data_IF_286342360508
#
_entry.id   IF_286342360508
#
_cell.length_a   1.000
_cell.length_b   1.000
_cell.length_c   1.000
_cell.angle_alpha   90.00
_cell.angle_beta   90.00
_cell.angle_gamma   90.00
#
_symmetry.space_group_name_H-M   'P 1'
#
loop_
_entity.id
_entity.type
_entity.pdbx_description
1 polymer ?
#
# COMPACT_ATOMS: atom_id res chain seq x y z
N UNK A 1 -17.51 -17.52 -15.59
CA UNK A 1 -16.47 -18.32 -14.55
C UNK A 1 -15.86 -17.66 -14.48
N UNK A 2 -14.94 -17.27 -13.13
CA UNK A 2 -14.04 -16.87 -13.11
C UNK A 2 -12.81 -18.30 -12.99
N UNK A 3 -11.88 -18.19 -13.63
CA UNK A 3 -10.49 -18.83 -13.87
C UNK A 3 -9.52 -18.34 -12.88
N UNK A 4 -9.11 -19.69 -11.86
CA UNK A 4 -7.98 -19.07 -11.00
C UNK A 4 -7.05 -19.06 -11.19
N UNK A 5 -6.21 -18.39 -11.49
CA UNK A 5 -4.84 -18.42 -12.02
C UNK A 5 -4.25 -18.48 -10.59
N UNK A 6 -2.95 -19.50 -10.75
CA UNK A 6 -2.17 -19.29 -9.66
C UNK A 6 -0.64 -19.23 -9.82
N UNK A 7 0.10 -18.16 -8.78
CA UNK A 7 1.22 -17.80 -9.00
C UNK A 7 2.11 -18.57 -7.80
N UNK A 8 3.61 -19.17 -7.80
CA UNK A 8 4.41 -19.18 -6.63
C UNK A 8 4.23 -17.97 -5.35
N UNK A 9 4.42 -18.17 -4.77
CA UNK A 9 4.38 -18.07 -3.16
C UNK A 9 5.78 -16.62 -3.20
N UNK A 10 6.87 -16.75 -3.84
CA UNK A 10 7.50 -15.82 -3.96
C UNK A 10 7.38 -14.52 -4.99
N UNK A 11 6.56 -15.23 -6.26
CA UNK A 11 6.05 -14.26 -7.04
C UNK A 11 5.00 -13.28 -6.36
N UNK A 12 3.97 -14.37 -5.69
CA UNK A 12 2.98 -13.13 -5.04
C UNK A 12 3.66 -12.47 -4.33
N UNK A 13 4.54 -12.42 -3.10
CA UNK A 13 5.18 -11.77 -2.56
C UNK A 13 5.99 -10.15 -3.30
N UNK A 14 6.29 -10.82 -4.60
CA UNK A 14 7.04 -9.45 -5.36
C UNK A 14 5.83 -8.76 -5.71
N UNK A 15 5.04 -9.07 -6.49
CA UNK A 15 3.51 -8.96 -6.95
C UNK A 15 2.68 -7.80 -6.01
N UNK A 16 2.74 -8.24 -5.05
CA UNK A 16 2.38 -7.32 -3.95
C UNK A 16 3.25 -6.01 -3.55
N UNK A 17 4.55 -6.11 -3.23
CA UNK A 17 5.41 -5.08 -3.39
C UNK A 17 5.12 -4.22 -4.43
N UNK A 18 5.25 -4.44 -5.62
CA UNK A 18 5.27 -3.67 -7.49
C UNK A 18 3.94 -3.31 -7.16
N UNK A 19 2.71 -3.96 -6.72
CA UNK A 19 1.54 -3.29 -6.83
C UNK A 19 1.24 -2.16 -6.19
N UNK A 20 1.86 -2.08 -4.40
CA UNK A 20 1.82 -0.86 -3.73
C UNK A 20 2.75 -0.03 -4.27
N UNK A 21 3.89 0.03 -4.99
CA UNK A 21 4.68 0.62 -5.57
C UNK A 21 3.88 1.39 -6.98
N UNK A 22 3.72 0.77 -7.54
CA UNK A 22 2.58 1.19 -8.68
C UNK A 22 1.74 2.40 -8.54
N UNK A 23 1.05 1.53 -7.86
CA UNK A 23 -0.44 2.64 -7.16
C UNK A 23 -0.11 3.90 -6.15
N UNK A 24 0.82 3.95 -5.60
CA UNK A 24 1.59 5.32 -5.18
C UNK A 24 1.18 6.83 -6.29
N UNK A 25 0.36 7.02 -6.27
CA UNK A 25 0.24 8.64 -6.67
C UNK A 25 -0.62 8.66 -7.58
N UNK A 26 -1.08 7.49 -7.82
CA UNK A 26 -1.82 7.20 -8.90
C UNK A 26 -3.39 7.80 -9.40
N UNK A 27 -4.10 8.36 -8.67
CA UNK A 27 -5.11 9.21 -8.48
C UNK A 27 -6.06 8.69 -9.48
N UNK A 28 -6.28 7.45 -8.82
CA UNK A 28 -7.22 6.40 -9.59
C UNK A 28 -7.99 5.09 -9.17
N UNK A 29 -8.45 4.29 -9.09
CA UNK A 29 -9.22 3.23 -8.37
C UNK A 29 -7.97 2.06 -8.34
N UNK A 30 -6.99 2.40 -8.57
CA UNK A 30 -5.62 1.12 -8.48
C UNK A 30 -5.56 1.45 -6.69
N UNK A 31 -5.58 2.72 -6.41
CA UNK A 31 -5.33 3.24 -4.76
C UNK A 31 -6.09 2.13 -4.07
N UNK A 32 -7.23 2.27 -4.20
CA UNK A 32 -8.61 1.20 -3.43
C UNK A 32 -8.49 -0.25 -3.65
N UNK A 33 -8.14 -0.59 -5.17
CA UNK A 33 -8.13 -1.88 -5.10
C UNK A 33 -6.59 -2.62 -4.80
N UNK A 34 -5.52 -1.75 -4.63
CA UNK A 34 -4.22 -2.36 -3.71
C UNK A 34 -4.38 -2.04 -2.28
N UNK A 35 -4.72 -1.16 -2.00
CA UNK A 35 -4.87 -1.33 -0.67
C UNK A 35 -6.15 -2.59 0.19
N UNK A 36 -7.37 -2.80 -0.73
CA UNK A 36 -8.00 -3.94 -0.48
C UNK A 36 -7.40 -5.47 -0.84
N UNK A 37 -6.62 -5.17 -1.91
CA UNK A 37 -5.82 -6.95 -1.81
C UNK A 37 -4.92 -6.74 -0.84
N UNK A 38 -4.27 -5.57 -0.75
CA UNK A 38 -2.87 -5.44 0.59
C UNK A 38 -3.59 -6.33 1.79
N UNK A 39 -4.98 -5.88 2.25
CA UNK A 39 -5.89 -6.27 3.54
C UNK A 39 -6.48 -7.60 3.52
N UNK A 40 -6.68 -7.91 2.01
CA UNK A 40 -7.18 -9.06 1.87
C UNK A 40 -6.15 -10.22 2.42
N UNK A 41 -4.86 -9.84 1.75
CA UNK A 41 -3.68 -11.19 1.56
C UNK A 41 -2.82 -10.89 2.68
N UNK A 42 -3.09 -9.89 3.73
CA UNK A 42 -1.77 -9.60 4.38
C UNK A 42 -1.11 -10.80 5.31
N UNK A 43 -2.16 -11.91 5.55
CA UNK A 43 -1.81 -13.08 6.47
C UNK A 43 -0.78 -13.65 5.35
N UNK A 44 -1.22 -13.69 4.12
CA UNK A 44 -0.53 -14.45 2.67
C UNK A 44 0.81 -14.34 3.15
N UNK A 45 1.10 -12.40 3.12
CA UNK A 45 1.82 -11.94 2.83
C UNK A 45 3.21 -12.61 4.10
N UNK A 46 4.86 -12.88 3.60
CA UNK A 46 5.94 -12.83 4.37
C UNK A 46 6.40 -11.73 5.35
N UNK A 47 7.01 -11.76 6.69
CA UNK A 47 7.46 -10.67 7.30
C UNK A 47 8.34 -10.34 6.70
N UNK A 48 9.11 -10.43 5.78
CA UNK A 48 9.96 -9.45 5.15
C UNK A 48 9.08 -8.82 3.57
N UNK A 49 8.39 -8.93 3.19
CA UNK A 49 7.46 -8.58 2.11
C UNK A 49 6.31 -7.39 3.54
N UNK A 50 6.17 -7.73 4.55
CA UNK A 50 5.35 -6.86 5.22
C UNK A 50 6.38 -5.61 5.76
N UNK A 51 6.94 -6.04 6.16
CA UNK A 51 8.32 -5.07 6.53
C UNK A 51 8.86 -4.26 5.18
N UNK A 52 8.87 -4.43 3.86
CA UNK A 52 8.83 -3.47 3.17
C UNK A 52 7.71 -2.66 2.40
N UNK A 53 6.47 -3.46 2.50
CA UNK A 53 5.39 -2.54 2.57
C UNK A 53 5.12 -1.42 3.66
N UNK A 54 5.44 -1.77 4.63
CA UNK A 54 5.02 -0.87 6.03
C UNK A 54 6.49 0.08 5.98
N UNK A 55 7.87 -0.15 5.30
CA UNK A 55 9.03 0.83 5.13
C UNK A 55 8.21 1.76 3.83
N UNK A 56 7.80 1.43 2.75
CA UNK A 56 7.54 2.40 1.53
C UNK A 56 6.17 3.00 1.97
N UNK A 57 5.55 2.73 2.90
CA UNK A 57 4.10 3.39 3.17
C UNK A 57 4.52 4.16 4.46
N UNK A 58 5.13 3.91 4.84
CA UNK A 58 5.55 5.42 5.75
C UNK A 58 6.73 6.86 5.39
N UNK A 59 7.37 6.27 3.94
CA UNK A 59 8.05 6.85 3.68
C UNK A 59 7.37 7.34 2.47
N UNK A 60 6.23 7.38 1.97
CA UNK A 60 5.32 7.93 1.38
C UNK A 60 4.18 8.14 2.16
N UNK A 61 3.92 8.39 3.34
CA UNK A 61 3.18 9.26 3.98
C UNK A 61 4.07 10.41 4.39
N UNK A 62 5.52 10.17 4.94
CA UNK A 62 6.16 11.07 5.05
C UNK A 62 6.59 12.12 3.53
N UNK A 63 6.77 11.77 2.99
CA UNK A 63 6.99 12.22 1.72
C UNK A 63 5.47 13.57 1.28
N UNK A 64 4.33 12.59 1.41
CA UNK A 64 3.47 13.15 0.82
C UNK A 64 2.99 14.74 2.15
N UNK A 65 3.44 14.24 3.75
CA UNK A 65 2.98 15.34 4.72
C UNK A 65 4.24 16.67 4.05
N UNK A 66 5.44 16.59 3.54
CA UNK A 66 6.44 17.16 3.57
C UNK A 66 5.80 18.05 2.41
N UNK A 67 5.44 17.38 1.11
CA UNK A 67 4.46 18.32 -0.09
C UNK A 67 3.25 19.15 0.52
N UNK A 68 2.57 18.43 1.50
CA UNK A 68 1.65 19.22 1.90
C UNK A 68 2.45 20.49 2.42
N UNK A 69 3.22 20.36 3.28
CA UNK A 69 3.97 21.41 4.62
C UNK A 69 4.66 22.32 3.73
N UNK A 70 5.26 22.49 2.28
CA UNK A 70 5.56 23.11 1.01
C UNK A 70 4.59 23.41 0.07
N UNK A 71 3.14 23.56 0.28
CA UNK A 71 2.49 23.89 -0.76
C UNK A 71 2.34 23.58 -1.96
N UNK A 72 2.70 22.33 -2.09
CA UNK A 72 3.23 21.59 -3.52
C UNK A 72 1.89 20.95 -4.01
N UNK A 73 1.29 21.90 -5.40
CA UNK A 73 0.60 21.69 -6.12
C UNK A 73 -0.15 19.78 -6.43
N UNK A 74 0.84 18.92 -6.79
CA UNK A 74 0.94 17.85 -6.61
C UNK A 74 1.78 17.28 -5.24
N UNK A 75 1.06 16.41 -4.90
CA UNK A 75 1.52 15.82 -3.63
C UNK A 75 1.56 14.12 -3.97
N UNK A 76 2.55 13.86 -3.19
CA UNK A 76 3.37 12.14 -3.07
C UNK A 76 2.44 11.19 -3.76
N UNK A 77 1.34 11.08 -2.56
CA UNK A 77 0.40 10.16 -3.12
C UNK A 77 -0.91 10.39 -3.36
N UNK A 78 -0.93 11.68 -4.11
CA UNK A 78 -2.08 11.83 -4.83
C UNK A 78 -3.11 12.92 -4.20
N UNK A 79 -3.94 12.97 -4.56
CA UNK A 79 -5.14 13.94 -3.37
C UNK A 79 -5.64 13.53 -2.62
N UNK A 80 -6.16 13.97 -1.67
CA UNK A 80 -6.54 13.61 0.11
C UNK A 80 -7.44 12.56 -0.06
N UNK A 81 -8.02 12.10 -1.13
CA UNK A 81 -8.87 10.79 -0.63
C UNK A 81 -7.95 9.52 -0.41
N UNK A 82 -6.83 9.57 -1.49
CA UNK A 82 -5.75 8.78 -1.79
C UNK A 82 -5.24 8.53 -0.88
N UNK A 83 -4.49 9.75 -0.19
CA UNK A 83 -3.58 9.51 1.02
C UNK A 83 -4.34 9.20 2.35
N UNK A 84 -5.47 9.29 2.27
CA UNK A 84 -6.50 8.96 3.41
C UNK A 84 -6.55 7.50 3.60
N UNK A 85 -6.72 7.10 2.16
CA UNK A 85 -6.86 5.56 1.91
C UNK A 85 -5.52 5.24 2.22
N UNK A 86 -4.48 5.56 2.04
CA UNK A 86 -2.87 5.19 2.34
C UNK A 86 -2.86 4.97 3.75
N UNK A 87 -3.51 6.19 4.36
CA UNK A 87 -3.19 6.17 6.06
C UNK A 87 -4.27 5.66 7.08
N UNK A 88 -5.44 5.13 6.56
CA UNK A 88 -6.44 3.83 6.95
C UNK A 88 -5.47 2.66 6.67
N UNK A 89 -5.17 2.57 5.68
CA UNK A 89 -3.86 0.78 5.40
C UNK A 89 -3.53 0.93 6.75
N UNK A 90 -2.41 2.08 6.68
CA UNK A 90 -1.45 2.13 7.96
C UNK A 90 -1.89 1.55 9.15
N UNK A 91 -2.49 2.72 10.04
CA UNK A 91 -3.66 2.36 10.67
C UNK A 91 -3.94 1.41 11.10
N UNK A 92 -4.86 0.50 10.15
CA UNK A 92 -5.27 -0.73 10.47
C UNK A 92 -3.91 -1.62 10.36
N UNK A 93 -3.00 -1.85 9.95
CA UNK A 93 -1.69 -2.55 9.25
C UNK A 93 -1.24 -2.84 10.83
N UNK A 94 -1.03 -1.69 11.91
CA UNK A 94 -1.03 -1.57 13.33
C UNK A 94 -1.83 -2.23 13.82
N UNK A 95 -2.70 -2.33 13.57
CA UNK A 95 -3.91 -3.50 14.65
C UNK A 95 -3.97 -4.57 14.37
N UNK A 96 -2.79 -5.29 12.83
CA UNK A 96 -2.66 -6.64 12.96
C UNK A 96 -1.84 -7.42 14.14
N UNK A 97 -2.38 -8.69 13.83
CA UNK A 97 -1.09 -9.72 14.87
C UNK A 97 0.46 -9.58 14.98
N UNK A 98 0.60 -9.44 13.62
CA UNK A 98 2.06 -9.59 13.27
C UNK A 98 2.88 -8.06 13.98
N UNK A 99 2.13 -7.21 14.71
CA UNK A 99 2.77 -5.71 15.02
C UNK A 99 2.52 -5.81 16.76
N UNK A 100 1.78 -7.05 17.65
CA UNK A 100 2.30 -7.24 18.71
C UNK A 100 3.24 -8.16 19.17
#
# INVERSE_FOLDING_TARGET
>A
MTEAISVNHRTFQTLAIQSLRYCMGRRTFAVIDCVEFIREHWQDLTKHAKAIIIRDLDEALQSHEDDLKASKEFCYLGDECDYRTWKTLREWINTQPSFR
#
